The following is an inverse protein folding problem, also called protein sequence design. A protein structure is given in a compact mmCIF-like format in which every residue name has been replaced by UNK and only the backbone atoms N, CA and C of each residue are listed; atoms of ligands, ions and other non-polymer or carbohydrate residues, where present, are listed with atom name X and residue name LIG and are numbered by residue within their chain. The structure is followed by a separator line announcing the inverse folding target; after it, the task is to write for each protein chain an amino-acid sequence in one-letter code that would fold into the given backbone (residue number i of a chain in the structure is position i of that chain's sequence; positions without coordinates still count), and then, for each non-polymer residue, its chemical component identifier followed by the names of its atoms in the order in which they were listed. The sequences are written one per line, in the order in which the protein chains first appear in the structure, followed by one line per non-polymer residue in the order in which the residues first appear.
data_IF_991680747310
#
_entry.id   IF_991680747310
#
_cell.length_a   1.000
_cell.length_b   1.000
_cell.length_c   1.000
_cell.angle_alpha   90.00
_cell.angle_beta   90.00
_cell.angle_gamma   90.00
#
_symmetry.space_group_name_H-M   'P 1'
#
loop_
_entity.id
_entity.type
_entity.pdbx_description
1 polymer ?
#
# COMPACT_ATOMS: atom_id res chain seq x y z
N UNK A 1 -19.16 -11.69 7.99
CA UNK A 1 -19.85 -10.90 6.67
C UNK A 1 -21.46 -10.55 6.98
N UNK A 2 -21.76 -11.60 7.78
CA UNK A 2 -23.89 -11.44 7.87
C UNK A 2 -23.30 -10.22 9.04
N UNK A 3 -22.64 -10.12 9.66
CA UNK A 3 -22.96 -8.94 11.09
C UNK A 3 -22.67 -7.98 10.71
N UNK A 4 -22.33 -7.57 9.44
CA UNK A 4 -21.67 -6.11 9.37
C UNK A 4 -22.27 -5.51 7.94
N UNK A 5 -22.63 -6.35 6.97
CA UNK A 5 -22.83 -6.22 5.41
C UNK A 5 -24.55 -6.32 5.35
N UNK A 6 -25.65 -6.79 6.13
CA UNK A 6 -27.01 -7.17 5.71
C UNK A 6 -27.47 -8.41 4.56
N UNK A 7 -26.45 -8.94 4.32
CA UNK A 7 -26.76 -9.93 3.00
C UNK A 7 -25.21 -10.76 3.06
N UNK A 8 -25.66 -12.22 2.40
CA UNK A 8 -24.18 -12.90 1.94
C UNK A 8 -23.56 -12.58 0.75
N UNK A 9 -22.35 -12.42 1.79
CA UNK A 9 -21.26 -12.48 0.64
C UNK A 9 -20.24 -13.23 0.39
N UNK A 10 -19.82 -13.75 -1.04
CA UNK A 10 -18.75 -14.94 -0.61
C UNK A 10 -17.44 -14.97 0.17
N UNK A 11 -16.72 -13.85 -0.25
CA UNK A 11 -15.67 -13.71 0.54
C UNK A 11 -15.60 -12.40 1.35
N UNK A 12 -15.55 -10.67 1.28
CA UNK A 12 -15.92 -10.00 2.12
C UNK A 12 -16.89 -8.81 1.47
N UNK A 13 -17.40 -8.21 2.17
CA UNK A 13 -18.06 -6.68 1.66
C UNK A 13 -17.38 -5.93 0.91
N UNK A 14 -16.10 -5.66 1.22
CA UNK A 14 -14.92 -4.73 0.84
C UNK A 14 -14.03 -5.85 -0.74
N UNK A 15 -14.88 -6.75 -1.33
CA UNK A 15 -14.20 -7.92 -2.13
C UNK A 15 -14.06 -7.05 -3.93
N UNK A 16 -15.75 -5.83 -3.70
CA UNK A 16 -15.72 -5.19 -5.17
C UNK A 16 -14.55 -4.08 -4.99
N UNK A 17 -15.07 -3.11 -3.99
CA UNK A 17 -13.68 -2.13 -3.61
C UNK A 17 -12.52 -2.74 -4.45
N UNK A 18 -11.54 -3.53 -3.83
CA UNK A 18 -10.68 -4.50 -3.84
C UNK A 18 -10.66 -4.78 -5.35
N UNK A 19 -11.43 -5.78 -5.53
CA UNK A 19 -11.42 -6.11 -6.82
C UNK A 19 -11.03 -4.74 -8.09
N UNK A 20 -11.90 -3.22 -7.88
CA UNK A 20 -11.97 -2.36 -8.87
C UNK A 20 -10.57 -1.95 -8.47
N UNK A 21 -9.71 -1.58 -7.47
CA UNK A 21 -8.39 -0.83 -7.50
C UNK A 21 -7.04 -1.55 -7.99
N UNK A 22 -7.95 -2.84 -7.77
CA UNK A 22 -6.86 -3.99 -8.48
C UNK A 22 -6.94 -3.63 -10.51
N UNK A 23 -8.21 -3.40 -10.76
CA UNK A 23 -8.12 -3.63 -12.36
C UNK A 23 -9.07 -2.57 -12.88
N UNK A 24 -9.39 -1.60 -12.39
CA UNK A 24 -9.42 -0.35 -12.97
C UNK A 24 -8.87 0.21 -14.28
N UNK A 25 -9.25 0.70 -15.11
CA UNK A 25 -8.01 1.89 -16.32
C UNK A 25 -7.72 2.58 -15.54
N UNK A 26 -5.98 1.98 -16.27
CA UNK A 26 -4.78 3.22 -15.13
C UNK A 26 -4.43 2.48 -14.21
N UNK A 27 -4.98 1.29 -13.73
CA UNK A 27 -4.43 0.83 -12.18
C UNK A 27 -2.69 0.73 -12.67
N UNK A 28 -2.10 0.45 -11.71
CA UNK A 28 -0.97 0.13 -11.47
C UNK A 28 -0.69 -1.49 -11.80
N UNK A 29 -1.77 -1.89 -10.91
CA UNK A 29 -1.57 -3.34 -10.31
C UNK A 29 -0.90 -3.02 -9.05
N UNK A 30 -0.91 -2.55 -8.03
CA UNK A 30 -0.69 -2.15 -7.01
C UNK A 30 -1.98 -1.84 -5.98
N UNK A 31 -2.11 -1.38 -4.58
CA UNK A 31 -2.98 -0.65 -4.35
C UNK A 31 -3.06 0.96 -4.56
N UNK A 32 -4.32 0.99 -4.89
CA UNK A 32 -4.50 2.79 -5.21
C UNK A 32 -5.57 3.40 -4.54
N UNK A 33 -5.68 4.29 -4.04
CA UNK A 33 -6.73 5.21 -3.27
C UNK A 33 -7.75 5.66 -4.33
N UNK A 34 -8.89 5.32 -4.27
CA UNK A 34 -10.10 5.38 -4.37
C UNK A 34 -10.64 7.13 -4.74
N UNK A 35 -10.15 8.09 -3.66
CA UNK A 35 -10.27 9.03 -3.11
C UNK A 35 -9.01 9.61 -2.63
N UNK A 36 -7.96 10.75 -3.61
CA UNK A 36 -6.72 11.33 -3.52
C UNK A 36 -6.59 12.22 -2.75
N UNK A 37 -5.44 11.34 -1.62
CA UNK A 37 -5.44 12.49 -0.12
C UNK A 37 -5.81 11.45 0.66
N UNK A 38 -6.54 10.22 0.79
CA UNK A 38 -6.97 9.52 1.55
C UNK A 38 -6.64 8.23 1.67
N UNK A 39 -5.81 7.72 2.08
CA UNK A 39 -4.84 6.52 2.33
C UNK A 39 -4.97 5.96 3.34
N UNK A 40 -6.21 6.78 4.02
CA UNK A 40 -6.34 5.68 5.84
C UNK A 40 -7.57 4.45 5.60
N UNK A 41 -6.89 3.13 5.84
CA UNK A 41 -7.78 2.23 5.61
C UNK A 41 -8.88 2.03 7.05
N UNK A 42 -8.94 3.31 7.32
CA UNK A 42 -10.73 2.93 8.50
C UNK A 42 -11.52 3.96 7.48
N UNK A 43 -10.84 4.95 6.41
CA UNK A 43 -11.84 5.63 5.38
C UNK A 43 -12.01 5.01 4.23
N UNK A 44 -11.30 3.72 3.88
CA UNK A 44 -11.89 3.16 2.42
C UNK A 44 -12.93 2.72 2.31
N UNK A 45 -13.35 1.70 3.38
CA UNK A 45 -14.66 1.14 3.12
C UNK A 45 -15.68 2.30 3.04
N UNK A 46 -15.80 3.20 4.04
CA UNK A 46 -16.68 4.78 3.91
C UNK A 46 -16.84 5.28 2.38
N UNK A 47 -15.03 5.18 2.06
CA UNK A 47 -15.22 6.12 0.83
C UNK A 47 -15.55 5.15 -0.61
N UNK A 48 -15.34 4.43 -0.55
CA UNK A 48 -15.42 3.19 -1.36
C UNK A 48 -17.91 2.88 -1.26
N UNK A 49 -18.25 2.78 -0.14
CA UNK A 49 -19.87 3.33 -0.34
C UNK A 49 -20.17 4.47 -0.69
N UNK A 50 -19.51 6.10 -0.37
CA UNK A 50 -20.22 7.18 -0.58
C UNK A 50 -19.85 7.79 -1.83
N UNK A 51 -19.02 6.58 -2.98
CA UNK A 51 -18.68 7.06 -4.09
C UNK A 51 -19.98 6.12 -5.12
N UNK A 52 -19.88 4.90 -4.67
CA UNK A 52 -21.58 4.02 -5.19
C UNK A 52 -22.36 4.83 -4.76
N UNK A 53 -22.44 5.17 -3.55
CA UNK A 53 -23.93 5.98 -3.18
C UNK A 53 -24.41 7.23 -3.82
N UNK A 54 -23.26 7.81 -4.04
CA UNK A 54 -23.25 9.51 -5.04
C UNK A 54 -23.62 9.56 -6.33
N UNK A 55 -23.04 8.30 -7.00
CA UNK A 55 -23.00 7.63 -8.48
C UNK A 55 -24.27 7.02 -8.71
N UNK A 56 -25.03 6.05 -7.81
CA UNK A 56 -26.60 5.94 -7.54
C UNK A 56 -27.34 6.33 -7.30
N UNK A 57 -27.31 7.24 -6.80
CA UNK A 57 -27.95 8.46 -6.27
C UNK A 57 -29.44 7.88 -5.33
N UNK A 58 -28.67 7.05 -4.61
CA UNK A 58 -29.35 6.39 -3.41
C UNK A 58 -28.24 5.27 -2.36
N UNK A 59 -29.26 5.20 -1.44
CA UNK A 59 -28.44 4.17 0.02
C UNK A 59 -28.19 2.73 -0.72
N UNK A 60 -27.38 2.56 -0.47
CA UNK A 60 -26.63 1.04 -0.76
C UNK A 60 -26.47 0.37 0.37
N UNK A 61 -26.81 -1.48 0.00
CA UNK A 61 -26.39 -2.39 0.98
C UNK A 61 -24.78 -2.69 0.81
N UNK A 62 -23.63 -3.14 1.85
CA UNK A 62 -22.63 -3.67 1.63
C UNK A 62 -22.19 -4.28 0.24
N UNK A 63 -23.54 -5.66 -0.26
CA UNK A 63 -23.38 -6.31 -1.25
C UNK A 63 -23.67 -5.71 -2.51
N UNK A 64 -24.64 -4.18 -2.59
CA UNK A 64 -24.81 -3.55 -3.32
C UNK A 64 -23.62 -2.70 -4.03
N UNK A 65 -22.84 -2.04 -2.87
CA UNK A 65 -21.54 -1.43 -2.94
C UNK A 65 -20.76 -2.03 -3.83
N UNK A 66 -20.32 -3.84 -3.33
CA UNK A 66 -19.59 -4.94 -3.64
C UNK A 66 -19.89 -4.86 -5.18
N UNK A 67 -21.36 -5.20 -5.56
CA UNK A 67 -21.80 -5.51 -7.08
C UNK A 67 -21.07 -4.30 -7.69
N UNK A 68 -21.54 -3.10 -7.49
CA UNK A 68 -21.24 -1.47 -7.89
C UNK A 68 -20.01 -1.86 -8.74
N UNK A 69 -18.99 -1.93 -7.93
CA UNK A 69 -17.54 -1.53 -8.10
C UNK A 69 -16.93 -2.77 -8.44
N UNK A 70 -17.51 -4.14 -8.65
CA UNK A 70 -17.54 -5.17 -9.60
C UNK A 70 -17.83 -5.23 -10.74
N UNK A 71 -19.16 -4.19 -11.34
CA UNK A 71 -19.44 -4.25 -12.62
C UNK A 71 -18.61 -3.37 -13.38
N UNK A 72 -18.51 -2.19 -12.29
CA UNK A 72 -17.71 -0.75 -12.97
C UNK A 72 -16.42 -1.44 -13.56
N UNK A 73 -15.76 -2.47 -12.98
CA UNK A 73 -13.91 -2.72 -13.06
C UNK A 73 -14.34 -3.73 -14.57
N UNK A 74 -15.35 -4.38 -14.65
CA UNK A 74 -15.68 -5.75 -15.61
C UNK A 74 -15.98 -4.71 -16.62
N UNK A 75 -16.75 -3.53 -16.80
CA UNK A 75 -16.88 -2.85 -17.95
C UNK A 75 -15.86 -1.98 -18.62
N UNK A 76 -15.30 -1.27 -17.99
CA UNK A 76 -13.81 -1.19 -17.50
C UNK A 76 -13.04 -1.58 -18.66
N UNK A 77 -12.63 -3.24 -18.07
CA UNK A 77 -11.87 -3.72 -18.51
C UNK A 77 -12.47 -4.56 -19.89
N UNK A 78 -13.53 -4.40 -20.18
CA UNK A 78 -14.26 -4.49 -21.70
C UNK A 78 -14.11 -3.63 -22.53
N UNK A 79 -13.86 -2.66 -22.08
CA UNK A 79 -13.82 -1.46 -23.20
C UNK A 79 -12.33 -1.03 -23.15
N UNK A 80 -11.46 -1.59 -22.41
CA UNK A 80 -9.81 -1.73 -23.11
C UNK A 80 -9.30 -2.87 -23.05
N UNK A 81 -9.81 -4.63 -23.58
CA UNK A 81 -9.46 -5.77 -22.97
C UNK A 81 -7.92 -5.83 -23.17
N UNK A 82 -6.93 -4.84 -24.38
CA UNK A 82 -5.49 -4.96 -24.21
C UNK A 82 -4.64 -4.24 -23.07
N UNK A 83 -5.31 -3.48 -22.43
CA UNK A 83 -5.12 -2.39 -21.45
C UNK A 83 -5.18 -3.44 -20.33
N UNK A 84 -6.36 -4.02 -20.19
CA UNK A 84 -6.66 -5.22 -19.48
C UNK A 84 -5.29 -6.26 -19.07
N UNK A 85 -5.51 -7.10 -20.26
CA UNK A 85 -4.54 -7.99 -20.20
C UNK A 85 -3.30 -8.07 -19.57
N UNK A 86 -2.53 -6.65 -20.09
CA UNK A 86 -1.07 -6.28 -19.67
C UNK A 86 -1.08 -5.74 -18.31
N UNK A 87 -2.08 -5.49 -17.86
CA UNK A 87 -1.99 -5.44 -16.15
C UNK A 87 -2.10 -6.92 -15.76
N UNK A 88 -3.15 -7.48 -16.25
CA UNK A 88 -3.15 -8.88 -15.67
C UNK A 88 -1.28 -9.68 -15.99
N UNK A 89 -1.30 -9.55 -16.91
CA UNK A 89 0.53 -10.06 -16.82
C UNK A 89 1.62 -9.01 -15.65
N UNK A 90 1.39 -7.63 -15.80
CA UNK A 90 2.02 -7.05 -14.55
C UNK A 90 1.72 -7.55 -13.01
N UNK A 91 0.70 -8.02 -13.12
CA UNK A 91 0.08 -8.05 -11.65
C UNK A 91 0.58 -9.60 -11.75
N UNK A 92 0.61 -10.55 -12.12
CA UNK A 92 1.27 -11.88 -12.49
C UNK A 92 2.61 -11.69 -12.32
N UNK A 93 3.45 -10.55 -13.09
CA UNK A 93 4.82 -10.48 -12.95
C UNK A 93 5.19 -9.90 -11.91
N UNK A 94 4.41 -9.13 -10.82
CA UNK A 94 4.83 -8.77 -9.38
C UNK A 94 4.22 -9.78 -8.17
N UNK A 95 3.69 -10.84 -8.02
CA UNK A 95 2.78 -11.80 -8.03
C UNK A 95 4.47 -12.65 -7.63
N UNK A 96 5.28 -12.58 -8.43
CA UNK A 96 6.58 -13.63 -8.96
C UNK A 96 7.69 -12.70 -8.60
N UNK A 97 7.57 -11.63 -8.66
CA UNK A 97 8.95 -10.94 -8.30
C UNK A 97 9.25 -10.81 -7.11
N UNK A 98 11.04 -10.46 -6.93
CA UNK A 98 11.74 -10.51 -5.68
C UNK A 98 11.27 -9.66 -4.41
N UNK A 99 11.20 -8.49 -5.31
CA UNK A 99 10.15 -7.06 -4.66
C UNK A 99 8.75 -7.16 -3.98
N UNK A 100 8.60 -7.46 -2.73
CA UNK A 100 7.18 -7.18 -2.03
C UNK A 100 6.87 -5.98 -1.67
N UNK A 101 5.89 -5.74 -2.72
CA UNK A 101 4.84 -4.20 -2.27
C UNK A 101 4.60 -4.45 -0.83
N UNK A 102 4.64 -3.63 -0.24
CA UNK A 102 4.34 -3.89 1.20
C UNK A 102 3.02 -2.84 1.45
N UNK A 103 2.19 -3.44 2.75
CA UNK A 103 1.07 -2.95 2.72
C UNK A 103 1.28 -1.54 3.73
N UNK A 104 1.20 -2.11 4.90
CA UNK A 104 1.66 -1.32 5.76
C UNK A 104 3.35 -1.43 6.32
N UNK A 105 3.67 -2.07 6.41
CA UNK A 105 5.31 -2.38 6.72
C UNK A 105 5.97 -3.13 5.54
N UNK A 106 7.27 -3.01 5.09
CA UNK A 106 8.00 -3.40 4.79
C UNK A 106 9.19 -4.49 5.08
N UNK A 107 9.42 -5.84 4.52
CA UNK A 107 10.39 -6.78 5.00
C UNK A 107 11.43 -6.13 5.04
N UNK A 108 11.92 -5.42 4.16
CA UNK A 108 13.53 -4.35 4.53
C UNK A 108 13.46 -3.42 5.78
N UNK A 109 12.31 -2.80 6.71
CA UNK A 109 12.22 -2.29 7.79
C UNK A 109 12.25 -3.01 8.83
N UNK A 110 11.94 -4.06 8.74
CA UNK A 110 11.74 -5.29 9.82
C UNK A 110 12.93 -5.95 9.70
N UNK A 111 14.27 -6.04 8.55
CA UNK A 111 15.40 -6.74 8.54
C UNK A 111 16.74 -6.17 9.54
N UNK A 112 16.58 -4.54 9.10
CA UNK A 112 16.96 -3.66 9.81
C UNK A 112 16.82 -4.22 11.66
N UNK A 113 15.60 -3.98 11.70
CA UNK A 113 15.51 -4.04 13.38
C UNK A 113 15.86 -5.38 14.31
N UNK A 114 15.76 -6.68 13.38
CA UNK A 114 15.98 -7.52 13.78
C UNK A 114 17.46 -8.34 12.92
N UNK A 115 18.06 -8.99 14.29
CA UNK A 115 19.75 -9.86 13.79
C UNK A 115 19.03 -10.89 13.16
N UNK A 116 18.05 -11.44 13.82
CA UNK A 116 17.62 -13.04 13.09
C UNK A 116 16.88 -13.01 11.35
N UNK A 117 16.39 -11.88 11.17
CA UNK A 117 15.72 -11.11 9.99
C UNK A 117 17.10 -11.07 9.45
N UNK A 118 18.23 -10.59 9.64
CA UNK A 118 19.02 -10.05 9.04
C UNK A 118 20.14 -11.54 8.37
N UNK A 119 19.90 -12.41 9.00
CA UNK A 119 20.53 -13.19 9.38
C UNK A 119 20.03 -14.40 8.14
N UNK A 120 18.71 -13.95 8.07
CA UNK A 120 17.68 -14.93 6.84
C UNK A 120 17.64 -14.30 6.12
N UNK A 121 18.18 -13.09 5.61
CA UNK A 121 17.86 -11.73 4.72
C UNK A 121 18.36 -12.60 3.25
N UNK A 122 19.44 -13.56 2.92
CA UNK A 122 19.79 -14.39 1.46
C UNK A 122 18.61 -14.62 1.13
N UNK A 123 17.83 -15.55 2.58
CA UNK A 123 16.51 -16.20 2.51
C UNK A 123 15.48 -15.52 1.41
N UNK A 124 15.60 -14.90 0.68
CA UNK A 124 14.56 -13.96 0.28
C UNK A 124 13.33 -14.52 -1.11
N UNK A 125 12.04 -14.48 -1.27
CA UNK A 125 11.63 -15.43 -2.46
C UNK A 125 12.35 -14.79 -3.86
N UNK A 126 13.04 -13.87 -4.31
CA UNK A 126 13.93 -14.08 -5.49
C UNK A 126 15.12 -15.45 -5.39
N UNK A 127 15.35 -15.71 -4.19
CA UNK A 127 16.13 -16.99 -4.33
C UNK A 127 15.38 -18.16 -4.28
N UNK A 128 14.09 -18.59 -3.23
CA UNK A 128 13.01 -19.67 -3.15
C UNK A 128 12.19 -19.93 -4.84
N UNK A 129 11.94 -18.91 -5.13
CA UNK A 129 11.14 -19.08 -6.72
C UNK A 129 12.17 -19.39 -7.71
N UNK A 130 13.20 -19.41 -8.38
CA UNK A 130 14.23 -19.64 -8.80
C UNK A 130 14.79 -21.08 -8.81
N UNK A 131 15.05 -21.31 -7.19
CA UNK A 131 15.18 -23.07 -7.03
C UNK A 131 13.76 -23.57 -7.16
N UNK A 132 12.94 -23.38 -6.84
CA UNK A 132 11.43 -24.20 -6.99
C UNK A 132 10.96 -24.15 -8.46
N UNK A 133 11.65 -23.36 -9.37
CA UNK A 133 11.43 -23.92 -10.41
C UNK A 133 12.38 -24.49 -11.30
N UNK A 134 13.68 -24.31 -11.04
CA UNK A 134 14.65 -25.63 -11.07
C UNK A 134 14.34 -27.28 -10.42
N UNK A 135 13.08 -26.95 -9.10
CA UNK A 135 13.13 -27.98 -8.76
C UNK A 135 11.57 -28.85 -9.69
N UNK A 136 11.09 -28.24 -10.06
CA UNK A 136 10.11 -28.19 -10.70
C UNK A 136 10.31 -28.88 -12.26
N UNK A 137 11.46 -28.19 -12.81
CA UNK A 137 11.96 -28.77 -14.03
C UNK A 137 12.84 -30.33 -13.84
N UNK A 138 13.74 -30.46 -12.88
CA UNK A 138 14.42 -31.81 -12.70
C UNK A 138 13.69 -32.72 -11.82
N UNK A 139 12.45 -32.51 -11.69
CA UNK A 139 10.93 -33.26 -11.20
C UNK A 139 9.67 -33.74 -12.13
N UNK A 140 9.59 -33.63 -12.94
CA UNK A 140 9.21 -33.10 -13.96
C UNK A 140 8.94 -35.26 -14.84
N UNK A 141 10.03 -35.49 -14.85
CA UNK A 141 10.37 -36.95 -14.94
C UNK A 141 10.97 -37.89 -13.35
N UNK A 142 10.08 -38.99 -13.72
CA UNK A 142 10.28 -39.84 -12.32
C UNK A 142 9.26 -39.93 -11.12
N UNK A 143 9.17 -39.80 -10.01
CA UNK A 143 8.59 -40.79 -9.08
C UNK A 143 7.59 -39.86 -8.44
N UNK A 144 8.39 -38.46 -8.47
CA UNK A 144 7.99 -37.19 -7.93
C UNK A 144 7.48 -36.34 -8.32
N UNK A 145 7.08 -36.82 -9.68
CA UNK A 145 6.33 -36.07 -10.79
C UNK A 145 5.16 -35.38 -10.28
N UNK A 146 4.26 -36.13 -9.71
CA UNK A 146 2.57 -36.17 -9.26
C UNK A 146 2.67 -34.94 -8.28
N UNK A 147 3.71 -34.89 -6.94
CA UNK A 147 4.16 -34.09 -6.18
C UNK A 147 4.40 -32.91 -6.56
N UNK A 148 5.65 -32.72 -7.30
CA UNK A 148 5.70 -31.58 -7.91
C UNK A 148 4.79 -30.95 -8.49
N UNK A 149 3.51 -31.58 -9.64
CA UNK A 149 3.00 -30.58 -9.79
C UNK A 149 1.20 -30.23 -9.39
N UNK A 150 1.05 -31.26 -8.06
CA UNK A 150 0.26 -30.83 -6.87
C UNK A 150 0.74 -29.36 -6.07
N UNK A 151 2.06 -29.53 -6.39
CA UNK A 151 2.25 -27.97 -5.73
C UNK A 151 2.58 -26.88 -6.40
N UNK A 152 2.89 -27.00 -7.72
CA UNK A 152 2.63 -26.23 -8.87
C UNK A 152 1.41 -25.70 -9.22
N UNK A 153 0.24 -26.28 -9.28
CA UNK A 153 -1.18 -26.45 -9.36
C UNK A 153 -1.69 -25.30 -8.02
N UNK A 154 -0.99 -25.95 -6.70
CA UNK A 154 -1.41 -25.03 -5.29
C UNK A 154 -0.97 -23.18 -5.98
N UNK A 155 0.68 -23.33 -6.18
CA UNK A 155 1.27 -22.30 -5.89
C UNK A 155 0.53 -21.14 -7.26
N UNK A 156 0.04 -21.97 -8.84
CA UNK A 156 -0.44 -21.48 -9.58
C UNK A 156 -1.92 -20.65 -9.72
N UNK A 157 -2.72 -21.96 -8.45
CA UNK A 157 -3.82 -21.57 -7.83
C UNK A 157 -3.52 -19.82 -6.75
N UNK A 158 -2.66 -20.08 -6.10
CA UNK A 158 -2.74 -19.10 -5.37
C UNK A 158 -2.45 -17.55 -5.95
N UNK A 159 -1.61 -17.88 -6.93
CA UNK A 159 -0.78 -16.70 -7.77
C UNK A 159 -2.40 -16.09 -8.54
N UNK A 160 -3.30 -17.05 -9.72
CA UNK A 160 -4.57 -16.88 -9.94
C UNK A 160 -5.25 -15.80 -8.97
N UNK A 161 -5.16 -16.33 -7.94
CA UNK A 161 -6.39 -15.71 -6.87
C UNK A 161 -6.05 -14.04 -6.27
N UNK A 162 -4.43 -14.24 -6.21
CA UNK A 162 -3.95 -12.83 -5.39
C UNK A 162 -3.74 -12.13 -7.20
N UNK A 163 -3.61 -12.34 -8.14
CA UNK A 163 -3.74 -11.85 -9.38
C UNK A 163 -5.21 -11.13 -9.83
N UNK A 164 -6.50 -10.86 -9.33
CA UNK A 164 -7.98 -11.20 -9.40
C UNK A 164 -8.01 -9.65 -8.64
N UNK A 165 -6.96 -9.35 -7.66
CA UNK A 165 -6.88 -8.03 -6.73
C UNK A 165 -5.74 -6.88 -7.31
N UNK A 166 -5.78 -6.45 -6.28
CA UNK A 166 -4.45 -5.65 -6.31
C UNK A 166 -3.01 -6.58 -5.45
N UNK A 167 -1.65 -6.19 -5.78
CA UNK A 167 -0.36 -7.11 -5.54
C UNK A 167 0.02 -6.49 -4.05
N UNK A 168 -0.28 -6.85 -3.10
CA UNK A 168 0.96 -7.10 -2.01
C UNK A 168 1.36 -8.15 -1.48
N UNK A 169 2.71 -7.94 -1.40
CA UNK A 169 3.57 -8.83 -0.24
C UNK A 169 2.88 -9.78 0.58
N UNK A 170 2.11 -9.44 1.43
CA UNK A 170 1.46 -10.11 2.26
C UNK A 170 0.47 -11.15 1.57
N UNK A 171 -0.21 -11.00 0.57
CA UNK A 171 -1.08 -11.95 -0.20
C UNK A 171 -0.35 -12.78 -0.86
N UNK A 172 0.79 -12.72 -1.11
CA UNK A 172 1.74 -13.61 -1.83
C UNK A 172 2.38 -14.21 -0.74
N UNK A 173 1.85 -14.14 0.32
CA UNK A 173 2.94 -15.00 1.57
C UNK A 173 2.33 -16.81 1.11
N UNK A 174 1.28 -16.71 0.82
CA UNK A 174 1.24 -18.19 0.98
C UNK A 174 1.67 -18.90 -0.39
N UNK A 175 2.23 -18.57 -0.94
CA UNK A 175 2.88 -19.02 -1.93
C UNK A 175 4.46 -19.64 -1.45
N UNK A 176 4.71 -18.83 -0.23
CA UNK A 176 6.05 -19.62 -0.22
C UNK A 176 6.10 -20.95 0.81
N UNK A 177 5.56 -21.17 1.64
CA UNK A 177 5.22 -22.62 2.05
C UNK A 177 4.98 -23.68 1.05
N UNK A 178 4.21 -23.23 -0.21
CA UNK A 178 3.89 -24.09 -1.40
C UNK A 178 5.56 -24.25 -2.01
N UNK A 179 5.99 -23.64 -2.22
CA UNK A 179 7.45 -23.44 -3.42
C UNK A 179 8.32 -24.24 -2.39
N UNK A 180 8.97 -23.86 -1.18
CA UNK A 180 9.57 -24.64 -0.38
C UNK A 180 9.83 -25.83 -0.90
N UNK A 181 8.75 -26.81 -0.62
CA UNK A 181 9.70 -28.41 -0.90
C UNK A 181 9.86 -28.69 -2.11
N UNK A 182 9.22 -27.79 -2.77
CA UNK A 182 9.73 -27.84 -4.60
C UNK A 182 11.38 -27.04 -4.69
N UNK A 183 11.56 -25.92 -4.35
CA UNK A 183 12.76 -25.46 -4.25
C UNK A 183 13.99 -26.64 -3.52
N UNK A 184 13.23 -27.12 -2.38
CA UNK A 184 14.00 -28.35 -1.90
C UNK A 184 14.14 -29.22 -2.87
N UNK A 185 13.65 -29.88 -3.75
CA UNK A 185 14.03 -30.77 -5.16
C UNK A 185 14.89 -30.07 -6.03
N UNK A 186 15.27 -28.96 -6.33
CA UNK A 186 16.17 -28.06 -7.13
C UNK A 186 17.31 -28.14 -6.60
N UNK A 187 17.55 -27.84 -5.71
CA UNK A 187 18.83 -28.33 -4.25
C UNK A 187 19.66 -29.70 -4.65
N UNK A 188 18.09 -30.12 -4.08
CA UNK A 188 18.94 -31.78 -3.88
C UNK A 188 19.30 -32.27 -5.72
N UNK A 189 18.43 -32.33 -6.58
CA UNK A 189 18.89 -31.97 -7.94
C UNK A 189 20.33 -32.38 -8.33
N UNK A 190 20.53 -30.32 -8.05
CA UNK A 190 22.10 -29.69 -8.27
C UNK A 190 23.20 -30.72 -7.25
N UNK A 191 22.75 -30.74 -6.34
CA UNK A 191 23.82 -31.57 -5.17
C UNK A 191 24.17 -32.80 -6.11
N UNK A 192 23.03 -33.71 -6.42
CA UNK A 192 23.32 -35.15 -6.98
C UNK A 192 24.00 -35.12 -8.66
N UNK A 193 23.70 -34.07 -9.07
CA UNK A 193 24.53 -33.73 -10.46
C UNK A 193 25.74 -33.24 -10.40
N UNK A 194 25.93 -32.52 -9.54
CA UNK A 194 27.46 -32.43 -8.69
C UNK A 194 28.35 -33.26 -7.70
N UNK A 195 27.70 -34.58 -7.26
CA UNK A 195 28.29 -35.36 -7.05
C UNK A 195 28.42 -36.25 -7.82
N UNK A 196 27.49 -36.58 -9.04
CA UNK A 196 27.45 -37.35 -10.08
C UNK A 196 28.81 -37.08 -11.30
N UNK A 197 29.03 -35.55 -10.93
CA UNK A 197 29.64 -34.69 -12.05
C UNK A 197 29.48 -34.38 -13.47
N UNK A 198 27.78 -35.07 -13.48
CA UNK A 198 26.96 -35.04 -14.81
C UNK A 198 27.25 -33.56 -15.40
N UNK A 199 28.01 -33.14 -16.25
CA UNK A 199 28.08 -31.97 -16.58
C UNK A 199 26.68 -31.52 -17.50
N UNK A 200 26.40 -32.40 -18.25
CA UNK A 200 25.04 -32.00 -19.23
C UNK A 200 23.66 -31.45 -18.06
N UNK A 201 23.54 -32.30 -16.89
CA UNK A 201 22.46 -31.86 -16.06
C UNK A 201 23.16 -30.37 -15.22
N UNK A 202 23.95 -30.55 -15.03
CA UNK A 202 24.67 -29.01 -14.55
C UNK A 202 24.72 -27.97 -15.65
N UNK A 203 24.72 -27.69 -16.69
CA UNK A 203 24.21 -26.89 -17.93
C UNK A 203 22.81 -26.62 -17.77
N UNK A 204 21.90 -27.80 -17.81
CA UNK A 204 20.67 -27.34 -18.11
C UNK A 204 20.30 -27.07 -16.48
N UNK A 205 20.58 -27.01 -15.73
CA UNK A 205 20.41 -26.96 -14.25
C UNK A 205 20.65 -25.61 -14.14
N UNK A 206 21.40 -24.92 -14.58
CA UNK A 206 22.37 -23.84 -14.30
C UNK A 206 22.12 -22.66 -15.50
N UNK A 207 21.19 -23.10 -16.39
CA UNK A 207 20.80 -22.62 -17.15
C UNK A 207 19.07 -22.22 -16.76
N UNK A 208 18.50 -22.96 -16.45
CA UNK A 208 17.38 -22.51 -15.84
C UNK A 208 17.31 -21.95 -14.59
N UNK A 209 17.79 -22.09 -13.50
CA UNK A 209 18.66 -20.66 -12.65
C UNK A 209 19.05 -19.96 -12.59
N UNK A 210 19.50 -19.50 -13.89
CA UNK A 210 20.29 -18.20 -14.64
C UNK A 210 19.06 -17.60 -15.07
N UNK A 211 18.02 -18.00 -15.91
CA UNK A 211 17.20 -17.82 -16.49
C UNK A 211 15.90 -16.78 -15.67
N UNK A 212 15.51 -17.93 -14.39
CA UNK A 212 14.73 -17.64 -13.74
C UNK A 212 15.80 -16.69 -12.60
N UNK A 213 16.19 -16.56 -11.94
CA UNK A 213 16.97 -15.54 -11.70
C UNK A 213 16.93 -14.18 -11.94
N UNK A 214 17.57 -14.28 -13.33
CA UNK A 214 17.29 -12.98 -14.48
C UNK A 214 15.77 -12.40 -14.10
N UNK A 215 14.48 -13.54 -13.98
CA UNK A 215 13.68 -12.48 -14.72
C UNK A 215 12.48 -12.41 -13.33
N UNK A 216 12.74 -13.22 -12.13
CA UNK A 216 12.52 -12.99 -11.20
C UNK A 216 12.95 -11.80 -10.53
N UNK A 217 13.82 -11.53 -10.89
CA UNK A 217 14.96 -10.24 -10.04
C UNK A 217 15.36 -8.91 -10.50
N UNK A 218 14.12 -9.00 -11.91
CA UNK A 218 14.10 -7.56 -12.96
C UNK A 218 13.37 -6.68 -11.95
N UNK A 219 14.15 -5.31 -11.38
CA UNK A 219 13.27 -4.21 -10.73
C UNK A 219 12.01 -3.95 -11.45
N UNK A 220 10.76 -4.28 -10.70
CA UNK A 220 9.51 -3.68 -11.06
C UNK A 220 8.90 -2.09 -10.80
N UNK A 221 9.09 -1.66 -9.39
CA UNK A 221 8.60 -0.63 -8.75
C UNK A 221 10.14 0.05 -8.32
N UNK A 222 10.00 1.14 -7.99
CA UNK A 222 10.64 2.07 -7.35
C UNK A 222 10.92 2.21 -6.19
N UNK A 223 11.62 0.84 -5.34
CA UNK A 223 11.93 0.41 -3.79
C UNK A 223 11.88 1.61 -2.70
N UNK A 224 12.82 2.69 -3.15
CA UNK A 224 12.38 4.19 -2.31
C UNK A 224 11.23 4.52 -1.71
N UNK A 225 10.04 4.33 -2.73
CA UNK A 225 8.67 5.49 -2.39
C UNK A 225 8.13 4.31 -1.20
N UNK A 226 8.03 3.12 -1.57
CA UNK A 226 7.50 2.26 -0.31
C UNK A 226 8.09 1.94 1.27
N UNK A 227 9.41 2.07 1.01
CA UNK A 227 10.15 2.34 2.29
C UNK A 227 9.55 3.28 3.04
N UNK A 228 9.52 4.65 2.24
CA UNK A 228 8.96 5.57 3.07
C UNK A 228 8.29 5.55 3.76
N UNK A 229 6.97 4.65 3.33
CA UNK A 229 5.28 4.57 3.92
C UNK A 229 5.85 3.62 5.61
N UNK A 230 6.56 2.70 4.92
CA UNK A 230 7.29 2.28 6.44
C UNK A 230 7.65 2.74 7.26
N UNK A 231 8.63 3.49 6.88
CA UNK A 231 8.98 4.50 8.16
C UNK A 231 7.91 5.84 8.71
N UNK A 232 6.95 6.30 7.79
CA UNK A 232 5.73 7.37 8.46
C UNK A 232 4.93 6.32 8.95
N UNK A 233 4.64 5.00 9.08
CA UNK A 233 3.46 3.95 9.98
C UNK A 233 4.86 4.01 11.82
N UNK A 234 6.26 3.43 11.33
CA UNK A 234 6.80 3.68 12.33
C UNK A 234 6.62 5.16 13.34
N UNK A 235 6.46 6.21 12.57
CA UNK A 235 6.70 7.28 13.08
C UNK A 235 5.10 7.50 13.88
N UNK A 236 3.71 7.02 12.99
CA UNK A 236 2.64 6.88 13.67
C UNK A 236 2.88 6.10 14.68
N UNK A 237 3.53 4.99 14.69
CA UNK A 237 3.46 4.26 15.99
C UNK A 237 4.13 5.01 17.57
N UNK A 238 4.94 5.97 17.27
CA UNK A 238 5.73 6.62 18.41
C UNK A 238 4.61 7.71 18.73
N UNK A 239 3.74 8.91 17.38
CA UNK A 239 3.40 9.73 17.85
C UNK A 239 1.99 9.11 18.78
N UNK A 240 1.70 8.03 18.45
CA UNK A 240 0.53 7.29 19.04
C UNK A 240 0.89 7.30 21.12
N UNK A 241 1.67 7.29 21.18
CA UNK A 241 2.71 6.70 22.17
C UNK A 241 3.28 8.49 22.71
N UNK A 242 3.23 9.56 21.95
CA UNK A 242 3.60 10.61 22.47
C UNK A 242 5.23 10.72 22.47
N UNK A 243 6.10 9.90 21.74
CA UNK A 243 7.25 9.54 21.74
C UNK A 243 7.98 10.61 20.19
N UNK A 244 7.96 12.11 20.33
CA UNK A 244 7.76 13.01 19.82
C UNK A 244 8.93 12.89 18.76
N UNK A 245 10.36 12.69 19.35
CA UNK A 245 11.84 12.27 18.53
C UNK A 245 11.96 11.69 18.41
N UNK A 246 11.54 10.24 18.55
CA UNK A 246 11.82 8.96 17.54
C UNK A 246 10.35 9.42 15.95
N UNK A 247 9.28 9.65 16.58
CA UNK A 247 8.79 10.35 15.70
C UNK A 247 9.08 10.76 14.60
N UNK A 248 9.95 11.70 14.47
CA UNK A 248 10.38 13.09 13.97
C UNK A 248 11.38 12.34 13.20
N UNK A 249 12.51 11.53 13.92
CA UNK A 249 13.27 11.02 13.24
C UNK A 249 12.68 10.13 12.07
N UNK A 250 12.07 9.12 12.13
CA UNK A 250 11.12 8.55 11.42
C UNK A 250 11.13 9.49 9.92
N UNK A 251 10.39 10.37 10.24
CA UNK A 251 9.39 10.71 9.47
C UNK A 251 10.59 11.61 8.16
N UNK A 252 11.79 12.47 8.93
CA UNK A 252 12.81 12.64 8.21
C UNK A 252 13.21 11.46 7.13
N UNK A 253 13.48 10.04 8.01
CA UNK A 253 13.71 8.94 7.20
C UNK A 253 13.00 8.78 6.08
N UNK A 254 11.62 9.05 6.26
CA UNK A 254 10.55 8.51 5.12
C UNK A 254 10.89 9.67 4.12
N UNK A 255 10.82 10.68 4.46
CA UNK A 255 10.99 12.03 3.59
C UNK A 255 12.34 12.01 3.18
N UNK A 256 13.56 11.61 3.48
CA UNK A 256 14.75 11.85 2.36
C UNK A 256 14.47 10.43 1.22
N UNK A 257 13.40 9.08 1.37
CA UNK A 257 13.16 8.45 0.76
C UNK A 257 12.48 9.19 -0.62
N UNK A 258 11.27 9.54 0.28
CA UNK A 258 9.99 10.04 -0.66
C UNK A 258 9.59 11.41 -0.21
N UNK A 259 11.02 12.60 -1.25
CA UNK A 259 10.67 13.92 -0.94
C UNK A 259 8.92 14.79 -1.58
N UNK A 260 8.51 13.88 -2.12
CA UNK A 260 6.72 14.46 -2.63
C UNK A 260 6.07 13.48 -2.16
N UNK A 261 5.98 12.92 -0.40
CA UNK A 261 5.21 12.57 0.30
C UNK A 261 4.35 13.79 1.13
N UNK A 262 2.85 14.08 0.51
CA UNK A 262 2.10 14.82 1.37
C UNK A 262 1.73 14.67 2.69
N UNK A 263 2.28 12.90 3.34
CA UNK A 263 1.34 12.38 4.13
C UNK A 263 2.70 13.00 5.36
N UNK A 264 4.12 12.44 4.75
CA UNK A 264 4.87 12.59 5.31
C UNK A 264 5.40 14.04 5.66
N UNK A 265 5.21 15.15 4.95
CA UNK A 265 5.44 16.33 5.70
C UNK A 265 4.21 16.72 6.69
N UNK A 266 2.54 16.60 6.05
CA UNK A 266 1.65 16.62 7.42
C UNK A 266 2.15 16.09 8.49
N UNK A 267 2.41 14.63 8.58
CA UNK A 267 2.88 14.02 10.43
C UNK A 267 3.50 14.43 10.69
N UNK A 268 4.88 15.17 9.74
CA UNK A 268 6.30 15.84 10.51
C UNK A 268 5.80 17.51 10.90
N UNK A 269 4.45 18.01 10.39
CA UNK A 269 3.75 19.42 10.76
C UNK A 269 3.45 18.64 12.13
N UNK A 270 2.50 18.16 12.78
CA UNK A 270 2.24 17.48 13.70
C UNK A 270 3.07 17.52 14.60
N UNK A 271 4.11 16.62 14.74
CA UNK A 271 5.01 16.16 15.35
C UNK A 271 5.84 17.01 15.68
N UNK A 272 6.33 18.28 14.90
CA UNK A 272 7.39 19.54 14.79
C UNK A 272 6.34 20.51 15.98
N UNK A 273 4.79 20.45 15.95
CA UNK A 273 3.85 21.43 16.12
C UNK A 273 3.87 20.97 17.97
N UNK A 274 3.99 19.60 18.37
CA UNK A 274 3.79 18.86 19.07
C UNK A 274 5.15 19.00 20.66
N UNK A 275 5.96 19.25 19.65
CA UNK A 275 7.37 19.13 19.95
C UNK A 275 7.85 21.13 20.13
N UNK A 276 6.64 22.11 20.21
CA UNK A 276 6.29 23.46 20.26
C UNK A 276 7.43 24.11 19.11
N UNK A 277 7.69 23.56 18.11
CA UNK A 277 8.35 24.07 16.76
C UNK A 277 7.59 24.70 15.68
N UNK A 278 6.73 25.91 16.21
CA UNK A 278 5.65 25.73 15.44
C UNK A 278 5.85 26.60 14.28
N UNK A 279 6.95 27.02 13.32
CA UNK A 279 7.22 27.79 12.60
C UNK A 279 7.57 26.79 11.33
N UNK A 280 8.21 25.82 11.99
CA UNK A 280 8.82 24.22 11.22
C UNK A 280 7.47 23.36 11.08
N UNK A 281 7.07 23.44 11.97
CA UNK A 281 5.52 22.39 11.78
C UNK A 281 4.37 23.14 10.58
N UNK A 282 4.71 24.65 10.93
CA UNK A 282 3.66 25.23 9.84
C UNK A 282 4.07 24.67 8.14
N UNK A 283 5.76 25.45 7.76
CA UNK A 283 6.03 24.85 6.58
C UNK A 283 6.03 23.58 6.14
N UNK A 284 5.96 22.74 6.98
CA UNK A 284 5.86 21.35 6.53
C UNK A 284 4.12 20.77 6.52
N UNK A 285 3.26 21.67 7.11
CA UNK A 285 1.75 21.46 6.59
C UNK A 285 1.89 22.33 5.36
N UNK A 286 2.45 23.88 5.48
CA UNK A 286 2.42 23.98 3.87
C UNK A 286 2.98 23.49 3.04
N UNK A 287 3.64 22.67 2.66
CA UNK A 287 4.49 21.74 1.72
C UNK A 287 3.64 20.58 1.65
N UNK A 288 2.95 20.11 2.42
CA UNK A 288 1.70 19.00 2.18
C UNK A 288 0.79 19.40 1.62
N UNK A 289 0.12 20.27 1.63
CA UNK A 289 -1.14 21.46 1.27
C UNK A 289 -0.41 21.69 -0.23
N UNK A 290 0.75 21.89 -1.02
CA UNK A 290 1.18 21.75 -2.11
C UNK A 290 1.08 20.93 -2.79
N UNK A 291 1.77 19.42 -2.45
CA UNK A 291 1.49 18.32 -2.96
C UNK A 291 0.58 17.60 -3.19
N UNK A 292 -0.52 18.41 -1.84
CA UNK A 292 -1.71 17.78 -2.52
C UNK A 292 -2.95 18.38 -2.53
N UNK A 293 -2.43 19.49 -3.35
CA UNK A 293 -3.93 20.39 -3.17
C UNK A 293 -5.53 20.28 -2.51
N UNK A 294 -6.00 19.06 -3.11
CA UNK A 294 -7.20 18.87 -2.72
C UNK A 294 -7.36 18.32 -1.40
N UNK A 295 -6.04 18.07 -0.34
CA UNK A 295 -6.40 17.21 0.92
C UNK A 295 -6.39 18.06 1.47
N UNK A 296 -7.67 18.17 2.63
CA UNK A 296 -7.72 19.08 3.38
C UNK A 296 -7.38 19.39 4.67
N UNK A 297 -6.72 17.90 5.01
CA UNK A 297 -6.46 18.09 6.18
C UNK A 297 -5.06 18.84 6.82
N UNK A 298 -3.88 18.85 6.13
CA UNK A 298 -3.09 19.68 6.25
C UNK A 298 -3.73 21.35 6.55
N UNK A 299 -4.54 21.50 5.45
CA UNK A 299 -5.33 23.26 6.04
C UNK A 299 -5.97 23.07 7.38
N UNK A 300 -6.35 22.12 7.86
CA UNK A 300 -7.30 22.39 8.87
C UNK A 300 -6.19 21.97 9.79
N UNK A 301 -5.57 21.15 10.12
CA UNK A 301 -4.34 21.29 10.85
C UNK A 301 -3.39 22.60 11.28
N UNK A 302 -3.14 23.47 10.30
CA UNK A 302 -2.65 24.34 10.17
C UNK A 302 -3.85 25.83 10.92
N UNK A 303 -5.11 25.84 10.02
CA UNK A 303 -5.98 26.29 11.12
C UNK A 303 -5.76 26.75 12.49
N UNK A 304 -6.16 24.95 13.22
CA UNK A 304 -5.76 24.77 14.28
C UNK A 304 -4.54 25.63 15.30
N UNK A 305 -3.64 25.24 14.29
CA UNK A 305 -2.10 25.57 14.45
C UNK A 305 -2.28 27.08 14.66
N UNK A 306 -2.61 27.82 13.92
CA UNK A 306 -2.94 29.62 13.67
C UNK A 306 -3.82 30.08 14.91
N UNK A 307 -4.98 29.29 15.05
CA UNK A 307 -5.96 29.40 16.23
C UNK A 307 -4.97 29.06 17.58
N UNK A 308 -4.13 28.46 18.10
CA UNK A 308 -3.58 28.61 19.06
C UNK A 308 -2.41 29.46 19.25
N UNK A 309 -2.16 30.26 18.19
CA UNK A 309 -1.30 30.87 18.30
C UNK A 309 -2.09 32.73 18.00
N UNK A 310 -3.29 32.76 18.36
CA UNK A 310 -4.30 33.73 17.93
C UNK A 310 -4.34 34.34 17.07
N UNK A 311 -3.48 33.88 15.46
CA UNK A 311 -3.55 34.20 14.73
C UNK A 311 -4.80 34.22 13.42
N UNK A 312 -6.17 34.45 14.19
CA UNK A 312 -7.39 34.43 14.29
C UNK A 312 -7.62 34.82 12.38
N UNK A 313 -6.79 35.46 11.97
CA UNK A 313 -6.84 36.28 10.25
C UNK A 313 -6.67 35.14 9.38
N UNK A 314 -5.51 34.67 9.43
CA UNK A 314 -4.60 33.59 8.91
C UNK A 314 -5.44 32.10 9.19
N UNK A 315 -5.67 31.58 10.42
CA UNK A 315 -6.39 30.72 10.25
C UNK A 315 -8.20 30.70 10.08
N UNK A 316 -8.71 31.82 9.89
CA UNK A 316 -10.03 32.06 8.54
C UNK A 316 -9.38 31.92 7.10
N UNK A 317 -8.82 32.10 6.80
CA UNK A 317 -8.09 31.97 5.08
C UNK A 317 -7.90 30.39 5.18
N UNK A 318 -7.75 29.65 5.88
CA UNK A 318 -6.91 27.74 5.96
C UNK A 318 -8.39 27.77 6.19
N UNK A 319 -9.73 27.74 6.95
CA UNK A 319 -10.58 26.85 6.90
C UNK A 319 -11.16 27.22 6.20
N UNK A 320 -11.43 28.25 5.26
CA UNK A 320 -12.43 29.03 3.93
C UNK A 320 -11.48 28.47 2.94
N UNK A 321 -10.54 27.92 2.77
CA UNK A 321 -10.00 27.11 1.81
C UNK A 321 -10.69 25.57 2.37
N UNK A 322 -10.34 25.15 3.35
CA UNK A 322 -10.78 24.17 3.82
C UNK A 322 -12.34 23.41 3.69
N UNK A 323 -13.12 24.29 3.80
CA UNK A 323 -14.76 24.66 3.28
C UNK A 323 -14.82 24.71 1.70
N UNK A 324 -14.05 25.21 0.92
CA UNK A 324 -14.36 25.21 -0.26
C UNK A 324 -13.87 23.97 -0.91
N UNK A 325 -12.77 23.01 -0.45
CA UNK A 325 -12.54 22.08 -0.66
C UNK A 325 -13.50 20.48 -0.42
N UNK A 326 -13.97 20.49 0.68
CA UNK A 326 -14.79 19.70 1.82
C UNK A 326 -15.80 20.76 2.34
N UNK A 327 -16.82 21.33 1.11
CA UNK A 327 -18.34 21.81 1.58
C UNK A 327 -18.99 20.85 2.53
N UNK A 328 -19.27 21.48 3.79
CA UNK A 328 -20.42 21.07 4.68
C UNK A 328 -19.86 19.67 5.48
N UNK A 329 -18.53 20.01 6.06
CA UNK A 329 -17.84 19.32 6.80
C UNK A 329 -18.39 20.40 7.88
N UNK A 330 -18.53 19.61 9.14
CA UNK A 330 -19.64 19.93 10.47
C UNK A 330 -18.28 20.97 11.21
N UNK A 331 -16.93 20.20 11.24
CA UNK A 331 -15.76 20.50 12.16
C UNK A 331 -15.40 21.90 11.29
N UNK A 332 -14.90 21.76 10.18
CA UNK A 332 -14.54 23.16 9.33
C UNK A 332 -15.96 24.11 9.50
N UNK A 333 -17.17 24.01 9.54
CA UNK A 333 -18.04 25.09 9.86
C UNK A 333 -17.85 25.80 11.39
N UNK A 334 -17.74 24.86 12.05
CA UNK A 334 -17.71 25.08 13.55
C UNK A 334 -16.63 26.42 13.91
N UNK A 335 -15.57 25.71 13.39
CA UNK A 335 -14.04 26.70 12.98
C UNK A 335 -14.79 27.69 12.60
N UNK A 336 -15.17 27.86 11.31
CA UNK A 336 -15.61 29.22 10.65
C UNK A 336 -16.25 30.00 11.23
N UNK A 337 -17.57 29.49 12.00
CA UNK A 337 -18.63 30.36 12.78
C UNK A 337 -17.97 30.94 14.35
N UNK A 338 -16.90 29.68 14.77
CA UNK A 338 -15.88 30.56 15.99
C UNK A 338 -15.32 31.50 15.80
N UNK A 339 -14.88 31.61 14.01
CA UNK A 339 -13.88 32.92 14.22
C UNK A 339 -14.84 34.12 13.47
N UNK A 340 -15.63 33.81 13.20
CA UNK A 340 -16.48 35.11 12.35
C UNK A 340 -17.20 35.80 13.75
N UNK A 341 -18.42 34.66 14.75
CA UNK A 341 -17.96 35.51 15.89
C UNK A 341 -16.96 36.74 16.58
N UNK A 342 -15.76 35.85 16.67
CA UNK A 342 -14.73 36.68 17.08
C UNK A 342 -14.29 38.10 16.58
N UNK A 343 -14.65 37.75 15.09
CA UNK A 343 -14.30 39.23 13.83
C UNK A 343 -15.73 40.16 14.57
N UNK A 344 -16.69 39.66 14.64
CA UNK A 344 -18.28 40.47 14.93
C UNK A 344 -18.20 41.01 16.27
N UNK A 345 -16.95 40.27 17.33
CA UNK A 345 -17.23 40.68 19.05
C UNK A 345 -15.77 42.28 18.73
N UNK A 346 -15.13 42.03 18.03
CA UNK A 346 -13.81 43.32 18.07
C UNK A 346 -12.79 42.62 19.20
N UNK A 347 -13.20 41.50 19.63
CA UNK A 347 -11.76 41.04 20.71
C UNK A 347 -10.61 40.85 19.83
N UNK A 348 -9.63 42.13 19.89
CA UNK A 348 -8.55 42.01 19.28
C UNK A 348 -7.56 40.69 20.50
N UNK A 349 -6.71 40.38 19.97
CA UNK A 349 -6.06 39.29 20.86
C UNK A 349 -5.03 39.41 22.35
N UNK A 350 -5.14 38.76 22.96
CA UNK A 350 -4.06 38.71 23.91
C UNK A 350 -3.24 39.23 23.83
N UNK A 351 -2.30 40.71 24.17
CA UNK A 351 -0.89 40.78 24.16
C UNK A 351 0.45 40.12 23.85
N UNK A 352 1.40 39.83 23.26
CA UNK A 352 2.05 39.07 23.17
C UNK A 352 2.87 38.53 24.47
#
# INVERSE_FOLDING_TARGET
NASRGGGFAVTTVQAGPNFYIGNHRGATGTYEELRPGRQDPRFEGADARAIAEEESGRTLTAAEVSQFWVRQALAEMGEAPGESLALMMRKLRLAWNQYEVPDAWGMAFYREQSRAFRFLAPLHFGVVAPLAILGLAASLRGKRRRAVLWFAAAAAGVTVFVALFYIFGRYRAPLVPVLIPVAACGILALVRALRARDTSALGKYGAVLAVSMIVINIPMLEEPLEESVSFVNAALFHIDREEWEPAERYLQSALALDPQSPSGYRELGRVLIAQEKFQEGAVALDRAAQLAPGWVNPRIDKGELLMRFGRFDEALIEYREADRLLPGNEFIRGRLAELERRAGTGQAPPPR
#
